data_IF_291489888891
#
_entry.id   IF_291489888891
#
_cell.length_a   1.000
_cell.length_b   1.000
_cell.length_c   1.000
_cell.angle_alpha   90.00
_cell.angle_beta   90.00
_cell.angle_gamma   90.00
#
_symmetry.space_group_name_H-M   'P 1'
#
loop_
_entity.id
_entity.type
_entity.pdbx_description
1 polymer ?
#
# COMPACT_ATOMS: atom_id res chain seq x y z
N UNK A 1 47.61 24.85 102.09
CA UNK A 1 48.13 23.43 102.69
C UNK A 1 48.75 24.64 103.93
N UNK A 2 48.17 24.57 105.12
CA UNK A 2 48.71 25.12 106.53
C UNK A 2 49.78 23.85 107.39
N UNK A 3 50.70 24.24 108.20
CA UNK A 3 51.30 23.66 109.14
C UNK A 3 50.72 23.60 110.36
N UNK A 4 51.07 22.66 111.19
CA UNK A 4 50.75 22.78 113.33
C UNK A 4 51.17 24.22 113.80
N UNK A 5 52.09 25.13 113.23
CA UNK A 5 52.68 26.42 113.76
C UNK A 5 51.71 27.73 113.08
N UNK A 6 50.25 27.09 111.92
CA UNK A 6 49.65 28.09 111.70
C UNK A 6 50.15 28.44 110.39
N UNK A 7 51.14 28.60 109.90
CA UNK A 7 52.07 28.92 108.34
C UNK A 7 51.62 28.55 107.40
N UNK A 8 50.65 29.19 106.85
CA UNK A 8 49.64 28.58 105.13
C UNK A 8 50.80 29.25 103.94
N UNK A 9 50.80 28.29 103.71
CA UNK A 9 51.43 28.19 101.71
C UNK A 9 50.19 27.85 100.76
N UNK A 10 49.11 29.30 100.35
CA UNK A 10 48.31 28.75 98.89
C UNK A 10 48.62 28.95 97.47
N UNK A 11 48.71 27.90 96.91
CA UNK A 11 48.74 27.23 95.83
C UNK A 11 47.52 27.54 94.50
N UNK A 12 47.55 28.02 93.71
CA UNK A 12 46.28 28.53 92.53
C UNK A 12 46.39 27.00 91.95
N UNK A 13 45.95 26.13 91.56
CA UNK A 13 45.50 25.26 90.47
C UNK A 13 44.31 25.25 89.65
N UNK A 14 44.50 25.96 88.30
CA UNK A 14 43.36 26.21 87.39
C UNK A 14 43.00 24.37 86.61
N UNK A 15 42.29 24.16 86.76
CA UNK A 15 41.16 23.24 86.32
C UNK A 15 40.50 23.69 85.12
N UNK A 16 41.69 23.34 84.01
CA UNK A 16 40.82 23.69 82.93
C UNK A 16 40.08 22.80 81.87
N UNK A 17 38.90 23.49 81.91
CA UNK A 17 37.63 22.46 81.04
C UNK A 17 37.84 22.87 79.72
N UNK A 18 37.92 21.20 79.19
CA UNK A 18 38.09 21.11 77.16
C UNK A 18 36.94 22.24 76.70
N UNK A 19 37.23 23.15 75.41
CA UNK A 19 36.12 23.65 74.93
C UNK A 19 35.06 22.50 74.53
N UNK A 20 33.95 22.91 74.21
CA UNK A 20 32.70 22.23 74.09
C UNK A 20 33.06 21.93 72.09
N UNK A 21 32.55 20.78 72.11
CA UNK A 21 32.84 20.06 70.24
C UNK A 21 31.21 20.33 69.16
N UNK A 22 31.98 21.33 68.42
CA UNK A 22 31.21 21.51 67.73
C UNK A 22 30.95 20.78 66.32
N UNK A 23 29.63 20.43 66.33
CA UNK A 23 30.15 19.71 64.66
C UNK A 23 29.22 20.70 63.87
N UNK A 24 30.00 20.43 62.32
CA UNK A 24 29.33 20.86 60.92
C UNK A 24 29.03 19.42 60.02
N UNK A 25 27.83 19.42 59.36
CA UNK A 25 28.56 18.48 58.19
C UNK A 25 27.96 19.03 56.77
N UNK A 26 28.07 18.34 55.49
CA UNK A 26 27.61 18.20 54.38
C UNK A 26 27.12 17.14 54.02
N UNK A 27 26.03 16.97 53.26
CA UNK A 27 25.31 15.56 52.28
C UNK A 27 25.37 16.06 51.23
N UNK A 28 25.86 15.10 50.39
CA UNK A 28 25.24 14.80 48.84
C UNK A 28 24.04 14.02 48.95
N UNK A 29 23.16 13.73 48.30
CA UNK A 29 21.76 13.43 48.00
C UNK A 29 22.51 11.97 47.28
N UNK A 30 21.66 11.30 47.77
CA UNK A 30 21.21 10.11 46.78
C UNK A 30 20.43 10.50 45.77
N UNK A 31 20.73 9.40 44.40
CA UNK A 31 20.24 9.43 43.12
C UNK A 31 19.47 7.76 42.77
N UNK A 32 18.39 8.48 41.72
CA UNK A 32 17.62 7.21 41.33
C UNK A 32 17.80 6.36 41.88
N UNK A 33 16.79 6.57 43.40
CA UNK A 33 16.97 5.60 44.69
C UNK A 33 18.03 4.70 45.05
N UNK A 34 19.02 5.04 44.71
CA UNK A 34 20.10 4.23 44.88
C UNK A 34 20.60 4.57 46.28
N UNK A 35 21.43 3.57 46.51
CA UNK A 35 22.79 3.70 48.29
C UNK A 35 24.22 4.39 47.65
N UNK A 36 24.07 6.19 47.49
CA UNK A 36 24.98 6.38 46.78
C UNK A 36 25.16 8.15 47.72
N UNK A 37 24.52 7.99 48.62
CA UNK A 37 24.40 9.74 49.52
C UNK A 37 25.27 9.83 50.23
N UNK A 38 26.01 10.70 50.48
CA UNK A 38 27.33 10.81 51.03
C UNK A 38 26.81 11.88 52.36
N UNK A 39 27.57 11.67 53.52
CA UNK A 39 27.80 12.60 54.80
C UNK A 39 28.97 12.71 54.54
N UNK A 40 29.58 14.12 55.25
CA UNK A 40 30.68 14.09 55.49
C UNK A 40 30.53 15.27 57.04
N UNK A 41 31.25 14.53 58.00
CA UNK A 41 30.95 15.34 59.34
C UNK A 41 32.72 16.09 59.69
N UNK A 42 32.65 17.33 60.38
CA UNK A 42 33.32 18.07 60.63
C UNK A 42 33.48 18.80 62.43
N UNK A 43 34.62 18.12 63.36
CA UNK A 43 34.30 18.51 64.66
C UNK A 43 35.60 19.18 64.92
N UNK A 44 34.94 20.31 65.74
CA UNK A 44 36.35 21.21 66.39
C UNK A 44 35.69 21.20 67.59
N UNK A 45 36.84 21.65 68.49
CA UNK A 45 36.82 21.75 69.97
C UNK A 45 37.17 20.40 70.56
N UNK A 46 36.63 19.99 71.99
CA UNK A 46 36.81 18.68 72.58
C UNK A 46 38.39 18.13 72.79
N UNK A 47 38.43 16.77 72.56
CA UNK A 47 39.81 16.33 72.98
C UNK A 47 39.82 15.38 71.36
N UNK A 48 40.83 15.65 70.65
CA UNK A 48 40.73 14.67 69.80
C UNK A 48 41.75 13.44 70.50
N UNK A 49 41.69 11.85 69.47
CA UNK A 49 40.80 11.52 68.15
C UNK A 49 39.17 11.91 68.57
N UNK A 50 38.42 11.78 67.47
CA UNK A 50 37.12 11.28 67.45
C UNK A 50 36.31 10.46 67.04
N UNK A 51 35.08 10.12 67.25
CA UNK A 51 34.19 9.06 66.82
C UNK A 51 33.10 9.57 66.50
N UNK A 52 32.91 9.16 64.88
CA UNK A 52 31.52 9.61 64.74
C UNK A 52 30.33 8.81 64.06
N UNK A 53 29.48 8.82 64.41
CA UNK A 53 28.01 8.00 64.07
C UNK A 53 27.37 8.86 63.16
N UNK A 54 26.16 8.21 62.29
CA UNK A 54 25.23 8.26 62.01
C UNK A 54 23.90 7.83 62.35
N UNK A 55 24.17 6.58 63.05
CA UNK A 55 23.16 5.90 63.61
C UNK A 55 22.48 6.05 65.52
N UNK A 56 22.93 7.30 65.89
CA UNK A 56 22.67 7.81 67.05
C UNK A 56 23.27 6.99 67.95
N UNK A 57 24.75 6.85 67.91
CA UNK A 57 25.64 6.00 68.83
C UNK A 57 25.74 4.74 68.71
N UNK A 58 24.81 3.94 67.76
CA UNK A 58 24.65 2.22 67.73
C UNK A 58 26.19 1.70 67.20
N UNK A 59 26.52 2.47 66.23
CA UNK A 59 27.95 2.30 65.27
C UNK A 59 29.13 3.84 65.30
N UNK A 60 30.11 3.62 65.65
CA UNK A 60 31.39 4.52 65.23
C UNK A 60 32.47 3.76 64.66
N UNK A 61 32.94 4.89 63.94
CA UNK A 61 33.86 5.00 62.85
C UNK A 61 34.79 6.18 63.33
N UNK A 62 35.99 5.93 62.24
CA UNK A 62 37.18 7.11 63.08
C UNK A 62 36.95 7.95 62.24
N UNK A 63 36.31 7.61 61.42
CA UNK A 63 36.52 8.45 59.63
C UNK A 63 35.58 9.24 59.36
N UNK A 64 35.51 10.75 59.06
CA UNK A 64 34.42 11.72 59.06
C UNK A 64 33.20 11.70 58.16
N UNK A 65 33.57 10.67 56.85
CA UNK A 65 32.95 10.32 55.84
C UNK A 65 31.98 9.12 55.89
N UNK A 66 30.66 9.03 55.63
CA UNK A 66 30.18 7.93 55.37
C UNK A 66 29.23 8.11 54.07
N UNK A 67 29.19 7.17 53.06
CA UNK A 67 29.39 6.94 52.00
C UNK A 67 28.08 5.50 51.74
N UNK A 68 27.91 5.65 50.39
CA UNK A 68 26.64 4.64 50.17
C UNK A 68 25.35 4.60 50.71
N UNK A 69 25.09 6.01 51.44
CA UNK A 69 23.74 6.05 52.25
C UNK A 69 22.38 6.43 51.51
N UNK A 70 21.35 5.55 51.82
CA UNK A 70 19.67 5.85 51.40
C UNK A 70 19.95 7.72 51.57
N UNK A 71 18.99 7.65 50.89
CA UNK A 71 17.74 9.17 51.12
C UNK A 71 16.91 8.74 52.84
N UNK A 72 17.38 10.19 53.35
CA UNK A 72 16.38 9.57 54.76
C UNK A 72 17.47 10.85 55.66
N UNK A 73 16.55 10.60 56.83
CA UNK A 73 17.11 11.22 58.02
C UNK A 73 18.11 10.39 58.92
N UNK A 74 19.23 11.24 59.18
CA UNK A 74 20.31 10.46 59.88
C UNK A 74 20.53 11.59 61.07
N UNK A 75 20.79 10.49 62.26
CA UNK A 75 21.56 11.06 63.55
C UNK A 75 22.38 11.00 63.88
N UNK A 76 23.44 12.26 64.09
CA UNK A 76 24.41 12.24 64.09
C UNK A 76 25.07 12.53 65.21
N UNK A 77 25.97 11.42 66.11
CA UNK A 77 26.83 11.37 66.84
C UNK A 77 28.12 11.60 67.13
N UNK A 78 29.08 12.66 67.79
CA UNK A 78 30.61 13.12 67.55
C UNK A 78 30.79 13.00 69.51
N UNK A 79 31.98 11.63 69.39
CA UNK A 79 32.03 11.80 70.83
C UNK A 79 33.68 11.72 70.62
N UNK A 80 34.38 12.65 71.85
CA UNK A 80 35.62 12.99 71.99
C UNK A 80 36.42 12.10 72.45
N UNK A 81 38.19 11.83 72.65
CA UNK A 81 38.52 10.96 73.71
C UNK A 81 37.86 10.84 75.14
N UNK A 82 37.62 11.97 75.70
CA UNK A 82 37.40 11.90 76.74
C UNK A 82 35.86 11.66 76.97
N UNK A 83 35.16 11.16 75.78
CA UNK A 83 33.61 10.61 75.87
C UNK A 83 32.24 11.38 75.78
N UNK A 84 32.84 12.45 76.08
CA UNK A 84 32.12 13.96 75.74
C UNK A 84 31.33 13.72 74.33
N UNK A 85 29.88 13.95 74.42
CA UNK A 85 29.36 13.49 73.19
C UNK A 85 28.48 14.78 72.55
N UNK A 86 28.71 15.19 71.42
CA UNK A 86 27.27 15.96 70.76
C UNK A 86 26.17 15.78 69.49
N UNK A 87 25.23 15.63 69.63
CA UNK A 87 24.10 15.16 68.56
C UNK A 87 23.65 16.14 67.26
N UNK A 88 23.51 15.98 66.44
CA UNK A 88 22.93 16.74 65.09
C UNK A 88 22.14 15.38 64.32
N UNK A 89 21.94 16.48 63.69
CA UNK A 89 20.58 16.06 62.16
C UNK A 89 20.91 16.06 61.12
N UNK A 90 20.82 15.30 60.06
CA UNK A 90 21.04 15.93 58.50
C UNK A 90 20.21 14.92 58.06
N UNK A 91 19.90 15.26 56.84
CA UNK A 91 19.26 14.42 55.40
C UNK A 91 19.98 14.56 54.21
N UNK A 92 19.61 13.22 54.04
CA UNK A 92 20.63 12.68 52.57
C UNK A 92 19.71 12.82 51.60
N UNK A 93 19.33 14.32 51.12
CA UNK A 93 18.09 14.34 49.59
C UNK A 93 17.90 13.41 48.98
N UNK A 94 16.68 12.71 48.47
CA UNK A 94 16.67 12.07 47.54
C UNK A 94 16.14 12.74 45.69
N UNK A 95 17.14 12.76 45.14
CA UNK A 95 16.61 13.22 43.53
C UNK A 95 16.24 11.76 43.13
N UNK A 96 14.94 11.83 42.93
CA UNK A 96 13.86 10.67 42.04
C UNK A 96 14.35 10.36 40.76
N UNK A 97 14.19 9.31 40.05
CA UNK A 97 14.27 9.21 38.84
C UNK A 97 13.17 9.87 38.10
N UNK A 98 13.42 9.96 36.47
CA UNK A 98 12.55 10.37 35.63
C UNK A 98 11.52 9.36 35.96
N UNK A 99 9.83 9.87 35.34
CA UNK A 99 9.15 8.74 34.80
C UNK A 99 8.06 9.28 33.76
N UNK A 100 8.14 8.20 33.37
CA UNK A 100 6.93 8.43 31.94
C UNK A 100 5.22 8.44 32.33
N UNK A 101 5.14 9.90 32.08
CA UNK A 101 4.24 9.90 32.55
C UNK A 101 2.76 9.73 31.12
N UNK A 102 2.98 9.93 30.22
CA UNK A 102 2.05 9.79 28.82
C UNK A 102 3.12 9.28 27.57
N UNK A 103 2.57 8.78 26.95
CA UNK A 103 2.90 8.10 25.36
C UNK A 103 1.68 8.23 24.51
N UNK A 104 2.05 9.90 23.75
CA UNK A 104 1.03 10.06 22.53
C UNK A 104 2.03 9.63 21.47
N UNK A 105 0.68 8.86 20.40
CA UNK A 105 1.60 8.41 18.99
C UNK A 105 -0.10 8.61 18.07
N UNK A 106 0.48 8.75 16.69
CA UNK A 106 0.01 8.52 15.40
C UNK A 106 0.95 7.70 14.75
N UNK A 107 -0.21 6.62 14.17
CA UNK A 107 -0.01 5.78 13.41
C UNK A 107 0.46 6.28 11.73
N UNK A 108 1.27 5.64 10.92
CA UNK A 108 1.01 6.35 9.06
C UNK A 108 -0.47 6.08 8.82
N UNK A 109 -0.54 7.48 7.90
CA UNK A 109 -2.05 7.34 7.23
C UNK A 109 -2.09 6.35 5.86
N UNK A 110 -0.42 6.03 5.62
CA UNK A 110 -0.73 5.00 4.21
C UNK A 110 0.24 4.19 4.74
N UNK A 111 0.68 2.85 4.02
CA UNK A 111 1.64 1.98 3.87
C UNK A 111 2.84 2.52 3.41
N UNK A 112 3.62 2.28 3.84
CA UNK A 112 5.13 2.35 3.77
C UNK A 112 5.04 3.90 3.74
N UNK A 113 4.66 4.47 4.29
CA UNK A 113 4.60 5.86 4.44
C UNK A 113 5.81 6.69 5.76
N UNK A 114 5.90 7.83 5.77
CA UNK A 114 7.09 8.34 7.04
C UNK A 114 6.74 9.29 7.46
N UNK A 115 5.36 9.11 7.97
CA UNK A 115 4.36 9.89 8.71
C UNK A 115 4.18 9.92 10.29
N UNK A 116 4.39 9.30 10.81
CA UNK A 116 4.42 8.64 12.07
C UNK A 116 4.91 9.30 13.26
N UNK A 117 4.19 9.60 14.03
CA UNK A 117 4.42 10.64 15.21
C UNK A 117 4.74 9.78 17.04
N UNK A 118 5.95 10.30 17.71
CA UNK A 118 6.08 9.69 19.10
C UNK A 118 5.93 11.09 19.79
N UNK A 119 4.96 11.07 20.86
CA UNK A 119 5.50 12.38 21.63
C UNK A 119 5.22 11.72 22.94
N UNK A 120 6.78 11.96 24.11
CA UNK A 120 6.71 11.41 25.29
C UNK A 120 6.39 12.83 26.79
N UNK A 121 5.62 12.52 27.27
CA UNK A 121 5.59 13.84 28.67
C UNK A 121 6.58 12.78 29.97
N UNK A 122 6.96 13.22 30.31
CA UNK A 122 7.80 12.69 31.57
C UNK A 122 7.30 13.53 32.85
N UNK A 123 7.68 13.49 33.70
CA UNK A 123 7.67 14.62 35.18
C UNK A 123 8.16 13.57 36.52
N UNK A 124 9.14 14.32 37.20
CA UNK A 124 10.40 13.98 37.97
C UNK A 124 11.87 14.04 37.13
N UNK A 125 12.62 13.68 38.34
CA UNK A 125 14.41 13.31 37.58
C UNK A 125 14.61 15.20 37.33
N UNK A 126 16.05 14.83 37.39
CA UNK A 126 16.65 16.22 37.40
C UNK A 126 17.12 16.94 36.24
N UNK A 127 16.49 17.96 35.87
CA UNK A 127 16.61 18.92 34.39
C UNK A 127 18.36 18.86 34.09
N UNK A 128 18.46 18.65 32.97
CA UNK A 128 17.77 18.28 31.70
C UNK A 128 17.04 16.77 31.49
N UNK A 129 15.85 16.24 30.99
CA UNK A 129 15.73 15.02 30.47
C UNK A 129 15.87 15.42 29.42
N UNK A 130 16.48 13.52 29.16
CA UNK A 130 16.98 13.58 27.36
C UNK A 130 15.42 12.33 27.01
N UNK A 131 15.68 12.23 25.66
CA UNK A 131 14.31 11.22 25.14
C UNK A 131 15.27 10.49 23.90
N UNK A 132 14.89 9.11 24.21
CA UNK A 132 15.19 8.35 22.84
C UNK A 132 14.21 7.47 22.53
N UNK A 133 14.10 6.88 21.56
CA UNK A 133 12.95 5.89 20.96
C UNK A 133 13.65 4.80 20.15
N UNK A 134 14.91 4.52 20.57
CA UNK A 134 15.64 3.29 19.61
C UNK A 134 16.65 2.42 21.10
N UNK A 135 15.67 2.49 22.66
CA UNK A 135 16.48 1.97 23.40
C UNK A 135 17.81 2.70 24.52
N UNK A 136 17.74 3.95 23.96
CA UNK A 136 19.23 4.82 24.46
C UNK A 136 20.22 4.65 23.34
N UNK A 137 20.41 4.48 22.31
CA UNK A 137 20.98 4.72 20.98
C UNK A 137 21.61 6.08 20.66
N UNK A 138 20.77 6.61 20.43
CA UNK A 138 20.29 7.73 20.49
C UNK A 138 19.56 8.82 21.20
N UNK A 139 19.97 9.84 21.85
CA UNK A 139 19.42 10.89 22.52
C UNK A 139 18.79 12.50 21.84
N UNK A 140 17.82 13.07 22.39
CA UNK A 140 17.59 14.34 22.00
C UNK A 140 16.80 15.10 23.38
N UNK A 141 17.40 16.21 23.58
CA UNK A 141 16.24 16.90 24.44
C UNK A 141 14.62 17.05 23.76
N UNK A 142 14.60 17.24 22.93
CA UNK A 142 12.99 17.53 22.22
C UNK A 142 12.00 16.05 22.84
N UNK A 143 10.91 16.18 22.92
CA UNK A 143 10.17 15.06 23.88
C UNK A 143 9.18 14.74 22.05
N UNK A 144 9.51 15.36 21.22
CA UNK A 144 8.57 14.69 19.77
C UNK A 144 9.84 14.88 19.00
N UNK A 145 9.20 13.13 18.51
CA UNK A 145 9.98 12.03 17.13
C UNK A 145 8.76 12.38 16.24
N UNK A 146 9.24 12.54 14.69
CA UNK A 146 8.42 12.89 13.78
C UNK A 146 8.83 12.25 12.34
N UNK A 147 8.18 11.67 11.14
CA UNK A 147 8.86 10.82 10.27
C UNK A 147 9.18 9.85 11.12
N UNK A 148 8.62 9.09 11.55
CA UNK A 148 8.46 7.69 11.90
C UNK A 148 8.22 6.71 10.77
N UNK A 149 8.69 5.77 10.67
CA UNK A 149 7.89 4.34 9.87
C UNK A 149 7.47 3.44 10.53
N UNK A 150 6.46 2.71 10.08
CA UNK A 150 6.05 1.46 11.32
C UNK A 150 6.83 0.67 12.11
N UNK A 151 6.51 0.11 13.42
CA UNK A 151 7.82 -0.54 14.01
C UNK A 151 7.44 -0.03 15.52
N UNK A 152 7.96 -1.01 16.05
CA UNK A 152 7.93 -0.89 17.43
C UNK A 152 8.89 -0.08 18.08
N UNK A 153 8.78 1.15 18.72
CA UNK A 153 10.06 1.45 19.56
C UNK A 153 9.93 1.69 20.86
N UNK A 154 11.26 1.55 21.24
CA UNK A 154 12.22 1.28 22.80
C UNK A 154 12.17 2.60 23.12
N UNK A 155 11.30 3.19 24.06
CA UNK A 155 11.38 4.70 24.62
C UNK A 155 12.43 4.18 25.92
N UNK A 156 13.16 5.02 25.91
CA UNK A 156 14.18 5.62 27.39
C UNK A 156 14.13 6.67 27.50
N UNK A 157 14.08 7.34 28.66
CA UNK A 157 14.32 8.60 29.18
C UNK A 157 15.42 8.32 30.15
N UNK A 158 16.23 9.94 30.34
CA UNK A 158 17.48 10.15 31.02
C UNK A 158 17.43 11.26 31.44
N UNK A 159 17.36 11.72 32.97
CA UNK A 159 17.67 12.58 33.34
C UNK A 159 19.23 12.89 33.78
N UNK A 160 19.21 14.73 34.32
CA UNK A 160 20.97 15.03 34.42
C UNK A 160 21.18 13.72 35.12
N UNK A 161 21.43 13.36 35.97
CA UNK A 161 21.89 12.75 37.28
C UNK A 161 22.26 11.17 36.76
N UNK A 162 21.65 10.61 35.49
CA UNK A 162 21.82 8.83 34.40
C UNK A 162 20.48 8.58 35.01
N UNK A 163 19.66 9.31 36.05
CA UNK A 163 18.56 8.12 36.16
C UNK A 163 17.44 8.01 34.83
N UNK A 164 16.77 6.69 34.85
CA UNK A 164 16.42 6.19 33.71
C UNK A 164 15.02 5.83 33.63
N UNK A 165 14.02 5.81 32.90
CA UNK A 165 12.38 5.21 32.47
C UNK A 165 12.52 4.82 31.46
N UNK A 166 11.99 3.35 30.92
CA UNK A 166 12.04 3.08 29.50
C UNK A 166 10.41 2.59 29.86
N UNK A 167 9.87 2.37 28.30
CA UNK A 167 8.58 1.90 27.98
C UNK A 167 9.17 1.53 26.79
N UNK A 168 7.90 0.96 25.61
CA UNK A 168 7.34 1.30 24.45
C UNK A 168 5.87 1.01 23.71
N UNK A 169 6.14 1.55 22.54
CA UNK A 169 4.89 1.99 21.66
C UNK A 169 5.16 1.33 20.20
N UNK A 170 3.85 0.88 19.76
CA UNK A 170 3.92 0.22 18.67
C UNK A 170 3.69 1.75 17.79
N UNK A 171 4.10 1.98 16.44
CA UNK A 171 3.69 2.87 15.54
C UNK A 171 2.93 1.66 14.40
N UNK A 172 2.09 1.42 13.91
CA UNK A 172 0.91 0.83 12.71
C UNK A 172 1.16 1.86 11.77
N UNK A 173 0.90 0.70 10.47
CA UNK A 173 0.62 0.94 9.57
C UNK A 173 -0.64 0.18 8.96
N UNK A 174 -1.42 1.10 7.90
CA UNK A 174 -2.57 0.50 7.05
C UNK A 174 -2.07 -1.00 6.03
N UNK A 175 -2.99 -1.61 5.60
CA UNK A 175 -2.73 -2.73 4.58
C UNK A 175 -2.58 -1.96 3.36
N UNK A 176 -1.31 -2.62 2.61
CA UNK A 176 -1.10 -1.61 1.53
C UNK A 176 -2.34 -2.17 0.17
N UNK A 177 -3.34 -1.38 -0.47
CA UNK A 177 -3.70 -1.15 -1.47
C UNK A 177 -3.43 -2.56 -2.45
N UNK A 178 -3.81 -3.60 -2.77
CA UNK A 178 -3.62 -4.56 -3.58
C UNK A 178 -4.72 -4.62 -5.00
N UNK A 179 -4.66 -4.44 -5.93
CA UNK A 179 -5.61 -4.21 -6.76
C UNK A 179 -5.28 -5.45 -8.47
N UNK A 180 -6.37 -6.44 -7.97
CA UNK A 180 -6.72 -7.18 -9.42
C UNK A 180 -7.48 -6.76 -10.59
N UNK A 181 -7.70 -7.00 -11.67
CA UNK A 181 -8.79 -6.79 -12.55
C UNK A 181 -9.13 -8.18 -13.37
N UNK A 182 -10.50 -7.41 -14.10
CA UNK A 182 -10.95 -8.77 -14.54
C UNK A 182 -11.98 -7.92 -16.24
N UNK A 183 -11.59 -8.28 -17.37
CA UNK A 183 -11.45 -7.81 -18.24
C UNK A 183 -13.01 -8.81 -19.28
N UNK A 184 -14.34 -7.74 -19.85
CA UNK A 184 -14.73 -8.34 -20.98
C UNK A 184 -14.25 -7.68 -21.99
N UNK A 185 -13.77 -8.80 -23.31
CA UNK A 185 -13.47 -7.62 -24.13
C UNK A 185 -14.83 -7.16 -24.80
N UNK A 186 -14.28 -5.82 -25.92
CA UNK A 186 -15.24 -5.63 -26.92
C UNK A 186 -15.02 -6.16 -28.13
N UNK A 187 -16.49 -6.23 -28.74
CA UNK A 187 -16.64 -7.05 -30.00
C UNK A 187 -16.87 -6.01 -31.37
N UNK A 188 -16.64 -6.35 -32.57
CA UNK A 188 -16.82 -5.60 -33.70
C UNK A 188 -16.21 -3.99 -33.38
N UNK A 189 -15.02 -4.08 -32.85
CA UNK A 189 -14.41 -2.39 -32.94
C UNK A 189 -15.73 -1.51 -32.05
N UNK A 190 -16.70 -2.11 -31.34
CA UNK A 190 -18.36 -1.19 -30.08
C UNK A 190 -17.12 -1.10 -29.12
N UNK A 191 -18.02 -0.16 -28.18
CA UNK A 191 -17.40 0.10 -26.78
C UNK A 191 -18.46 -0.75 -26.09
N UNK A 192 -18.08 -2.02 -25.90
CA UNK A 192 -19.39 -2.74 -25.45
C UNK A 192 -18.49 -3.85 -24.44
N UNK A 193 -16.79 -3.62 -24.29
CA UNK A 193 -16.15 -4.23 -23.03
C UNK A 193 -16.61 -3.76 -21.72
N UNK A 194 -15.92 -4.51 -20.73
CA UNK A 194 -15.98 -4.07 -19.11
C UNK A 194 -15.11 -4.42 -19.11
N UNK A 195 -14.78 -3.53 -17.39
CA UNK A 195 -13.34 -3.65 -16.57
C UNK A 195 -13.91 -3.61 -15.26
N UNK A 196 -13.98 -4.76 -14.07
CA UNK A 196 -14.49 -5.39 -13.06
C UNK A 196 -12.79 -4.82 -12.20
N UNK A 197 -12.76 -4.08 -10.72
CA UNK A 197 -11.64 -3.58 -10.57
C UNK A 197 -12.03 -4.61 -8.97
N UNK A 198 -10.83 -5.24 -8.31
CA UNK A 198 -10.71 -6.69 -7.20
C UNK A 198 -10.05 -5.38 -6.43
N UNK A 199 -10.06 -5.31 -5.24
CA UNK A 199 -9.18 -4.50 -4.66
C UNK A 199 -9.22 -5.16 -3.10
N UNK A 200 -8.18 -5.51 -2.30
CA UNK A 200 -8.19 -5.89 -0.98
C UNK A 200 -6.98 -4.83 0.02
N UNK A 201 -7.12 -4.43 1.19
CA UNK A 201 -6.22 -3.36 2.01
C UNK A 201 -7.14 -2.06 1.48
N UNK A 202 -6.10 -0.96 2.23
CA UNK A 202 -6.34 0.30 2.20
C UNK A 202 -7.28 0.64 3.42
N UNK A 203 -7.93 1.92 2.96
CA UNK A 203 -8.75 2.60 4.80
C UNK A 203 -9.87 2.99 3.94
N UNK A 204 -10.90 2.29 4.89
CA UNK A 204 -11.83 3.54 4.60
C UNK A 204 -12.97 3.25 2.97
N UNK A 205 -13.35 4.11 2.54
CA UNK A 205 -13.88 3.85 1.20
C UNK A 205 -13.06 3.88 0.17
N UNK A 206 -13.25 3.52 -0.98
CA UNK A 206 -12.42 3.28 -2.23
C UNK A 206 -12.63 3.55 -3.47
N UNK A 207 -12.37 4.15 -4.28
CA UNK A 207 -12.76 4.71 -5.02
C UNK A 207 -11.89 4.46 -6.40
N UNK A 208 -12.42 4.54 -7.85
CA UNK A 208 -11.68 3.97 -8.87
C UNK A 208 -11.44 5.00 -9.81
N UNK A 209 -10.65 4.87 -10.68
CA UNK A 209 -9.99 5.42 -12.10
C UNK A 209 -9.65 4.56 -12.75
N UNK A 210 -9.88 4.46 -14.06
CA UNK A 210 -9.51 3.49 -15.11
C UNK A 210 -8.98 4.80 -16.34
N UNK A 211 -8.61 6.07 -16.15
CA UNK A 211 -7.98 6.91 -16.96
C UNK A 211 -6.65 7.64 -16.15
N UNK A 212 -5.91 7.24 -15.74
CA UNK A 212 -4.76 7.51 -14.74
C UNK A 212 -5.07 8.55 -13.29
N UNK A 213 -5.94 8.16 -13.02
CA UNK A 213 -6.72 9.23 -11.67
C UNK A 213 -7.66 10.50 -12.26
N UNK A 214 -7.97 10.84 -13.54
CA UNK A 214 -8.57 12.19 -14.00
C UNK A 214 -9.57 12.23 -13.48
N UNK A 215 -10.50 11.00 -13.36
CA UNK A 215 -11.80 10.86 -13.56
C UNK A 215 -12.11 9.82 -12.04
N UNK A 216 -13.08 9.88 -10.64
CA UNK A 216 -12.73 8.52 -9.75
C UNK A 216 -14.60 8.79 -9.64
N UNK A 217 -14.79 7.21 -9.20
CA UNK A 217 -15.74 6.47 -9.01
C UNK A 217 -15.87 5.30 -8.20
N UNK A 218 -17.44 5.85 -7.27
CA UNK A 218 -16.95 4.36 -6.15
C UNK A 218 -17.23 3.05 -6.52
N UNK A 219 -18.01 3.01 -8.07
CA UNK A 219 -18.20 1.43 -8.07
C UNK A 219 -17.03 1.10 -9.11
N UNK A 220 -16.52 -0.48 -8.76
CA UNK A 220 -15.63 -1.44 -8.99
C UNK A 220 -15.73 -1.33 -10.68
N UNK A 221 -17.40 -1.04 -11.47
CA UNK A 221 -17.38 -2.06 -12.59
C UNK A 221 -17.50 -0.39 -13.64
N UNK A 222 -16.63 -0.82 -14.82
CA UNK A 222 -16.74 -0.04 -15.89
C UNK A 222 -16.98 -0.55 -16.83
N UNK A 223 -18.32 0.03 -17.51
CA UNK A 223 -18.76 -0.58 -18.63
C UNK A 223 -18.79 0.28 -20.15
N UNK A 224 -19.08 -0.19 -21.20
CA UNK A 224 -19.01 0.35 -22.32
C UNK A 224 -17.42 1.06 -22.78
N UNK A 225 -16.94 0.22 -22.61
CA UNK A 225 -15.18 0.03 -23.31
C UNK A 225 -14.83 0.05 -24.59
N UNK A 226 -14.16 0.44 -24.98
CA UNK A 226 -13.97 0.27 -26.60
C UNK A 226 -12.43 -0.60 -25.94
N UNK A 227 -12.25 -1.32 -26.95
CA UNK A 227 -10.37 -2.26 -27.00
C UNK A 227 -9.81 -1.24 -26.59
N UNK A 228 -8.99 -1.03 -25.74
CA UNK A 228 -7.72 -0.26 -25.08
C UNK A 228 -6.93 -0.82 -24.16
N UNK A 229 -5.61 -0.12 -23.69
CA UNK A 229 -5.15 -0.14 -22.32
C UNK A 229 -6.08 0.76 -21.29
N UNK A 230 -6.03 0.52 -19.80
CA UNK A 230 -6.52 1.38 -19.24
C UNK A 230 -5.75 1.46 -17.76
N UNK A 231 -5.15 2.38 -17.58
CA UNK A 231 -4.57 2.77 -16.26
C UNK A 231 -5.29 2.58 -15.12
N UNK A 232 -5.53 1.88 -14.19
CA UNK A 232 -6.10 2.15 -13.27
C UNK A 232 -5.69 2.91 -12.18
N UNK A 233 -6.21 3.62 -11.36
CA UNK A 233 -5.44 3.98 -10.22
C UNK A 233 -6.74 3.68 -8.77
N UNK A 234 -6.48 2.84 -8.15
CA UNK A 234 -7.43 3.05 -6.96
C UNK A 234 -7.31 3.59 -5.47
N UNK A 235 -7.87 4.52 -4.79
CA UNK A 235 -7.50 5.17 -3.85
C UNK A 235 -8.89 5.48 -2.70
N UNK A 236 -7.94 5.05 -1.34
CA UNK A 236 -8.48 5.03 -0.70
C UNK A 236 -8.83 6.43 0.45
N UNK A 237 -9.84 6.56 1.76
CA UNK A 237 -10.47 7.54 2.36
C UNK A 237 -9.13 8.61 2.57
N UNK A 238 -7.97 8.01 2.92
CA UNK A 238 -6.98 8.65 3.27
C UNK A 238 -5.96 9.38 2.38
N UNK A 239 -6.31 9.28 0.57
CA UNK A 239 -5.45 9.48 -0.27
C UNK A 239 -4.53 8.61 -1.14
N UNK A 240 -4.19 7.26 -0.03
CA UNK A 240 -3.29 6.73 -0.56
C UNK A 240 -3.90 5.71 -1.67
N UNK A 241 -3.31 5.79 -2.40
CA UNK A 241 -3.14 5.60 -3.89
C UNK A 241 -2.47 3.96 -4.57
N UNK A 242 -3.23 3.34 -5.13
CA UNK A 242 -2.26 1.87 -5.74
C UNK A 242 -2.34 2.35 -7.55
N UNK A 243 -1.33 1.31 -8.17
CA UNK A 243 -2.29 1.42 -9.68
C UNK A 243 -2.05 0.07 -10.03
N UNK A 244 -2.27 -0.16 -11.30
CA UNK A 244 -2.59 -1.44 -12.37
C UNK A 244 -2.71 -1.02 -13.44
N UNK A 245 -2.50 -2.03 -14.98
CA UNK A 245 -3.17 -1.85 -15.81
C UNK A 245 -3.84 -3.26 -16.24
N UNK A 246 -5.31 -2.91 -16.96
CA UNK A 246 -5.73 -3.64 -17.91
C UNK A 246 -6.09 -3.71 -19.28
N UNK A 247 -6.13 -4.47 -20.09
CA UNK A 247 -6.56 -4.71 -21.18
C UNK A 247 -7.97 -5.11 -21.25
N UNK A 248 -8.27 -4.23 -22.11
CA UNK A 248 -10.10 -4.80 -22.97
C UNK A 248 -9.42 -4.70 -24.50
N UNK A 249 -9.39 -6.73 -24.68
CA UNK A 249 -8.98 -6.73 -25.79
C UNK A 249 -10.23 -6.51 -27.11
N UNK A 250 -10.17 -6.44 -28.69
CA UNK A 250 -11.01 -6.77 -29.29
C UNK A 250 -11.26 -7.55 -30.22
N UNK A 251 -12.30 -8.45 -30.20
CA UNK A 251 -12.56 -9.27 -31.02
C UNK A 251 -13.09 -8.72 -32.32
N UNK A 252 -12.21 -8.86 -33.53
CA UNK A 252 -12.13 -8.53 -34.59
C UNK A 252 -13.39 -9.01 -35.57
N UNK A 253 -14.12 -8.14 -36.55
CA UNK A 253 -15.05 -9.03 -37.46
C UNK A 253 -14.50 -9.98 -37.57
N UNK A 254 -15.43 -10.53 -38.86
CA UNK A 254 -15.01 -11.56 -39.67
C UNK A 254 -14.30 -11.13 -41.37
N UNK A 255 -13.40 -11.74 -41.84
CA UNK A 255 -13.34 -11.17 -43.34
C UNK A 255 -13.23 -11.98 -44.84
N UNK A 256 -14.07 -11.39 -45.31
CA UNK A 256 -14.02 -12.48 -46.81
C UNK A 256 -12.70 -11.92 -47.66
N UNK A 257 -12.04 -13.25 -47.39
CA UNK A 257 -11.38 -13.34 -48.45
C UNK A 257 -11.20 -13.70 -50.17
N UNK A 258 -12.91 -14.00 -50.23
CA UNK A 258 -12.71 -14.29 -51.59
C UNK A 258 -14.59 -14.86 -51.64
N UNK A 259 -14.98 -14.59 -53.16
CA UNK A 259 -16.34 -14.46 -53.41
C UNK A 259 -15.87 -15.02 -54.81
N UNK A 260 -15.19 -16.53 -55.49
CA UNK A 260 -16.16 -17.34 -56.69
C UNK A 260 -17.29 -17.64 -56.55
N UNK A 261 -17.44 -16.68 -58.05
CA UNK A 261 -19.28 -17.43 -58.49
C UNK A 261 -18.94 -17.86 -60.12
N UNK A 262 -19.59 -19.14 -60.35
CA UNK A 262 -20.03 -19.64 -61.70
C UNK A 262 -20.81 -19.39 -61.79
N UNK A 263 -21.17 -18.76 -63.44
CA UNK A 263 -22.20 -18.39 -63.96
C UNK A 263 -23.24 -19.28 -64.44
N UNK A 264 -24.43 -19.10 -64.92
CA UNK A 264 -25.62 -20.31 -65.46
C UNK A 264 -24.84 -20.70 -66.69
N UNK A 265 -25.13 -21.76 -66.97
CA UNK A 265 -24.19 -22.21 -68.39
C UNK A 265 -25.54 -22.19 -69.56
N UNK A 266 -26.84 -21.52 -69.06
CA UNK A 266 -28.06 -21.04 -70.39
C UNK A 266 -28.90 -20.01 -69.65
N UNK A 267 -29.41 -19.48 -70.78
CA UNK A 267 -30.09 -18.01 -70.36
C UNK A 267 -31.32 -18.95 -69.69
N UNK A 268 -31.96 -18.34 -68.32
CA UNK A 268 -32.81 -19.02 -67.75
C UNK A 268 -32.51 -20.31 -66.42
N UNK A 269 -31.42 -20.62 -66.97
CA UNK A 269 -31.04 -21.78 -66.41
C UNK A 269 -30.95 -21.59 -64.40
N UNK A 270 -31.01 -22.61 -63.76
CA UNK A 270 -30.40 -22.14 -61.87
C UNK A 270 -29.41 -22.91 -61.58
N UNK A 271 -28.09 -23.08 -62.87
CA UNK A 271 -27.06 -24.25 -62.30
C UNK A 271 -26.17 -23.13 -62.03
N UNK A 272 -25.83 -22.11 -61.37
CA UNK A 272 -25.38 -21.11 -61.01
C UNK A 272 -24.27 -21.46 -59.68
N UNK A 273 -23.27 -20.79 -59.48
CA UNK A 273 -23.06 -21.25 -58.13
C UNK A 273 -21.84 -19.86 -57.32
N UNK A 274 -21.91 -19.77 -56.01
CA UNK A 274 -21.16 -19.06 -55.15
C UNK A 274 -20.19 -19.66 -54.12
N UNK A 275 -19.18 -19.26 -53.80
CA UNK A 275 -18.24 -19.99 -52.62
C UNK A 275 -17.64 -18.66 -52.04
N UNK A 276 -17.60 -18.78 -50.83
CA UNK A 276 -17.65 -17.76 -50.16
C UNK A 276 -16.47 -18.22 -49.16
N UNK A 277 -15.15 -17.96 -49.06
CA UNK A 277 -14.11 -18.02 -48.24
C UNK A 277 -13.88 -16.80 -47.41
N UNK A 278 -13.82 -17.04 -45.99
CA UNK A 278 -14.08 -16.16 -44.88
C UNK A 278 -13.18 -16.62 -43.97
N UNK A 279 -12.58 -15.65 -43.12
CA UNK A 279 -11.65 -15.88 -41.85
C UNK A 279 -11.96 -15.08 -40.90
N UNK A 280 -11.32 -15.51 -39.74
CA UNK A 280 -11.12 -14.26 -38.40
C UNK A 280 -13.16 -14.29 -37.65
N UNK A 281 -12.81 -13.34 -37.41
CA UNK A 281 -14.18 -13.51 -36.05
C UNK A 281 -14.06 -14.28 -34.71
N UNK A 282 -15.09 -14.68 -34.09
CA UNK A 282 -15.27 -14.83 -32.73
C UNK A 282 -15.88 -16.18 -33.53
N UNK A 283 -15.27 -17.26 -32.92
CA UNK A 283 -16.23 -18.76 -33.22
C UNK A 283 -16.43 -19.30 -34.73
N UNK A 284 -17.69 -19.53 -34.63
CA UNK A 284 -17.99 -19.98 -36.12
C UNK A 284 -18.97 -19.08 -36.75
N UNK A 285 -18.76 -19.09 -38.53
CA UNK A 285 -19.27 -18.34 -38.96
C UNK A 285 -20.72 -18.80 -39.86
N UNK A 286 -21.50 -18.23 -40.02
CA UNK A 286 -22.46 -18.02 -40.86
C UNK A 286 -22.60 -17.61 -42.09
N UNK A 287 -23.28 -17.97 -43.11
CA UNK A 287 -23.30 -17.31 -44.61
C UNK A 287 -24.55 -16.84 -45.35
N UNK A 288 -24.38 -15.45 -45.48
CA UNK A 288 -25.86 -15.34 -46.09
C UNK A 288 -25.94 -14.96 -47.94
N UNK A 289 -26.74 -15.01 -48.67
CA UNK A 289 -26.11 -14.28 -50.06
C UNK A 289 -27.55 -13.08 -49.91
N UNK A 290 -28.12 -13.24 -49.39
CA UNK A 290 -29.46 -12.23 -49.61
C UNK A 290 -29.86 -11.42 -48.36
N UNK A 291 -28.26 -10.71 -48.06
CA UNK A 291 -28.59 -9.76 -46.83
C UNK A 291 -28.98 -10.50 -45.63
N UNK A 292 -28.52 -11.39 -45.37
CA UNK A 292 -28.99 -11.75 -43.76
C UNK A 292 -30.62 -12.48 -43.49
N UNK A 293 -31.29 -12.43 -44.74
CA UNK A 293 -32.32 -12.91 -44.21
C UNK A 293 -32.54 -14.19 -43.97
N UNK A 294 -32.13 -15.25 -44.52
CA UNK A 294 -31.63 -16.66 -44.18
C UNK A 294 -29.84 -16.51 -43.78
N UNK A 295 -29.29 -17.29 -43.00
CA UNK A 295 -28.09 -17.69 -42.88
C UNK A 295 -27.90 -19.53 -42.89
N UNK A 296 -26.46 -19.71 -43.30
CA UNK A 296 -25.99 -21.01 -43.56
C UNK A 296 -24.70 -21.56 -42.55
N UNK A 297 -24.74 -22.63 -42.04
CA UNK A 297 -23.27 -22.94 -41.71
C UNK A 297 -22.11 -22.47 -42.65
N UNK A 298 -22.31 -22.59 -44.36
CA UNK A 298 -21.84 -23.18 -45.41
C UNK A 298 -21.72 -22.53 -46.06
N UNK A 299 -20.34 -21.47 -46.51
CA UNK A 299 -20.24 -20.76 -47.26
C UNK A 299 -20.52 -21.13 -48.64
N UNK A 300 -20.75 -22.40 -49.19
CA UNK A 300 -21.03 -22.92 -50.41
C UNK A 300 -22.59 -22.79 -50.74
N UNK A 301 -22.94 -22.20 -52.22
CA UNK A 301 -24.57 -21.89 -52.55
C UNK A 301 -24.43 -22.47 -54.09
N UNK A 302 -25.26 -23.18 -54.37
CA UNK A 302 -26.04 -24.07 -56.06
C UNK A 302 -26.93 -23.80 -56.08
N UNK A 303 -27.21 -24.04 -57.20
CA UNK A 303 -28.64 -23.97 -57.96
C UNK A 303 -29.47 -22.29 -57.97
N UNK A 304 -27.97 -21.68 -58.30
CA UNK A 304 -28.38 -20.56 -58.37
C UNK A 304 -29.07 -19.62 -59.85
N UNK A 305 -29.67 -18.78 -59.75
CA UNK A 305 -30.10 -18.03 -61.76
C UNK A 305 -29.19 -17.14 -61.25
N UNK A 306 -29.11 -16.38 -62.49
CA UNK A 306 -28.42 -15.00 -63.13
C UNK A 306 -29.22 -13.78 -61.83
N UNK A 307 -28.03 -13.35 -61.06
CA UNK A 307 -28.63 -12.14 -60.60
C UNK A 307 -26.99 -11.77 -59.36
N UNK A 308 -27.45 -10.61 -58.87
CA UNK A 308 -26.75 -10.21 -57.71
C UNK A 308 -27.14 -10.34 -56.44
N UNK A 309 -26.24 -11.03 -55.56
CA UNK A 309 -26.15 -11.54 -54.53
C UNK A 309 -25.61 -10.95 -53.04
N UNK A 310 -26.25 -10.48 -52.17
CA UNK A 310 -25.60 -9.50 -50.87
C UNK A 310 -25.26 -10.54 -50.35
N UNK A 311 -24.30 -10.87 -50.40
CA UNK A 311 -23.39 -11.86 -49.36
C UNK A 311 -23.32 -11.07 -47.79
N UNK A 312 -23.63 -12.24 -47.01
CA UNK A 312 -23.30 -11.26 -45.31
C UNK A 312 -22.52 -12.68 -44.90
N UNK A 313 -21.39 -12.50 -43.32
CA UNK A 313 -20.57 -13.17 -43.42
C UNK A 313 -21.04 -12.50 -41.70
N UNK A 314 -21.37 -13.34 -40.69
CA UNK A 314 -21.15 -13.26 -39.13
C UNK A 314 -20.81 -14.29 -38.64
N UNK A 315 -20.40 -13.69 -37.71
CA UNK A 315 -19.59 -14.58 -36.70
C UNK A 315 -20.98 -14.99 -34.98
N UNK A 316 -19.85 -15.58 -34.16
CA UNK A 316 -20.75 -15.81 -33.22
C UNK A 316 -20.48 -15.04 -32.09
N UNK A 317 -20.31 -13.82 -32.42
CA UNK A 317 -20.42 -12.52 -31.61
C UNK A 317 -21.39 -11.75 -32.28
N UNK A 318 -22.00 -11.64 -33.57
CA UNK A 318 -22.78 -11.03 -34.01
C UNK A 318 -21.77 -9.89 -34.89
N UNK A 319 -20.41 -9.94 -35.39
CA UNK A 319 -19.83 -9.13 -35.94
C UNK A 319 -20.21 -9.37 -37.65
N UNK A 320 -20.00 -8.61 -38.57
CA UNK A 320 -20.40 -8.68 -39.96
C UNK A 320 -19.35 -8.03 -41.02
N UNK A 321 -19.45 -8.87 -42.06
CA UNK A 321 -19.08 -8.19 -43.26
C UNK A 321 -19.91 -8.75 -44.15
N UNK A 322 -19.59 -8.06 -45.38
CA UNK A 322 -20.56 -7.67 -46.49
C UNK A 322 -19.50 -7.87 -47.44
N UNK A 323 -19.94 -8.27 -48.76
CA UNK A 323 -19.37 -8.27 -50.49
C UNK A 323 -21.05 -8.79 -51.47
N UNK A 324 -20.33 -8.21 -52.60
CA UNK A 324 -21.86 -8.76 -53.45
C UNK A 324 -20.88 -9.94 -54.20
N UNK A 325 -21.65 -10.65 -54.71
CA UNK A 325 -21.51 -11.14 -56.00
C UNK A 325 -22.50 -11.71 -56.88
N UNK A 326 -21.75 -11.18 -58.39
CA UNK A 326 -22.33 -11.15 -59.51
C UNK A 326 -22.69 -12.78 -60.05
N UNK A 327 -23.64 -13.15 -60.83
CA UNK A 327 -23.63 -14.42 -61.63
C UNK A 327 -24.59 -13.68 -62.74
N UNK A 328 -24.17 -14.31 -63.89
CA UNK A 328 -24.40 -13.72 -65.35
C UNK A 328 -25.23 -15.31 -65.75
N UNK A 329 -25.79 -14.73 -66.84
CA UNK A 329 -26.12 -15.71 -67.92
C UNK A 329 -26.11 -15.06 -69.13
N UNK A 330 -25.66 -15.91 -70.08
CA UNK A 330 -25.69 -16.14 -71.84
C UNK A 330 -27.27 -15.15 -72.34
N UNK A 331 -26.74 -14.60 -73.83
CA UNK A 331 -27.99 -14.23 -74.25
C UNK A 331 -29.21 -15.09 -74.46
N UNK A 332 -30.40 -14.90 -74.90
CA UNK A 332 -31.12 -16.12 -74.94
C UNK A 332 -31.08 -16.03 -76.77
N UNK A 333 -31.31 -17.59 -76.54
CA UNK A 333 -30.91 -18.02 -78.19
C UNK A 333 -32.13 -17.90 -78.77
N UNK A 334 -32.73 -16.72 -79.74
CA UNK A 334 -33.53 -16.25 -80.93
C UNK A 334 -33.45 -16.95 -81.79
N UNK A 335 -34.55 -17.48 -82.33
CA UNK A 335 -34.58 -18.29 -83.57
C UNK A 335 -35.90 -18.11 -84.28
N UNK A 336 -35.38 -17.77 -85.97
CA UNK A 336 -36.66 -17.09 -86.59
C UNK A 336 -36.62 -17.87 -87.92
N UNK A 337 -37.58 -18.31 -88.87
CA UNK A 337 -37.47 -19.07 -89.49
C UNK A 337 -38.18 -18.58 -90.61
N UNK A 338 -37.93 -18.79 -91.81
CA UNK A 338 -38.16 -18.34 -93.23
C UNK A 338 -38.36 -19.18 -94.22
N UNK A 339 -39.69 -19.60 -94.72
CA UNK A 339 -40.09 -20.33 -95.34
C UNK A 339 -40.30 -20.48 -96.86
N UNK A 340 -39.80 -21.12 -98.22
CA UNK A 340 -40.16 -20.63 -99.46
C UNK A 340 -40.83 -21.93 -100.03
N UNK A 341 -42.27 -21.47 -99.98
CA UNK A 341 -42.71 -23.06 -100.48
C UNK A 341 -42.48 -23.63 -101.89
N UNK A 342 -42.08 -25.14 -101.63
CA UNK A 342 -42.17 -25.71 -102.79
C UNK A 342 -43.19 -25.52 -104.07
N UNK A 343 -43.02 -25.58 -105.17
CA UNK A 343 -43.99 -25.35 -106.75
C UNK A 343 -44.02 -26.35 -106.97
N UNK A 344 -45.83 -26.45 -107.52
CA UNK A 344 -46.38 -27.95 -107.78
C UNK A 344 -45.48 -28.96 -108.53
N UNK A 345 -45.19 -30.42 -107.87
CA UNK A 345 -44.58 -31.20 -108.56
C UNK A 345 -43.16 -30.80 -108.13
N UNK A 346 -42.53 -29.97 -107.52
CA UNK A 346 -41.08 -29.52 -107.17
C UNK A 346 -40.74 -30.11 -105.81
N UNK A 347 -39.00 -30.35 -105.82
CA UNK A 347 -38.99 -30.34 -104.23
C UNK A 347 -37.90 -28.97 -103.95
N UNK A 348 -38.00 -27.73 -104.49
CA UNK A 348 -37.27 -26.69 -104.49
C UNK A 348 -38.15 -26.03 -103.31
N UNK A 349 -38.87 -26.67 -102.30
CA UNK A 349 -39.03 -25.94 -100.90
C UNK A 349 -37.68 -25.61 -100.04
N UNK A 350 -37.83 -24.44 -99.62
CA UNK A 350 -36.42 -23.91 -98.69
C UNK A 350 -37.07 -23.67 -96.91
N UNK A 351 -36.19 -24.02 -96.54
CA UNK A 351 -36.31 -23.57 -94.85
C UNK A 351 -35.02 -23.19 -94.68
N UNK A 352 -35.10 -21.45 -94.25
CA UNK A 352 -33.83 -20.87 -93.55
C UNK A 352 -33.83 -20.61 -92.03
N UNK A 353 -33.24 -21.31 -91.56
CA UNK A 353 -33.39 -20.93 -89.81
C UNK A 353 -32.23 -20.06 -89.85
N UNK A 354 -32.39 -18.63 -89.15
CA UNK A 354 -31.47 -17.71 -88.38
C UNK A 354 -31.52 -17.58 -86.73
N UNK A 355 -30.58 -18.01 -86.47
CA UNK A 355 -30.34 -18.09 -84.66
C UNK A 355 -29.53 -16.59 -83.88
N UNK A 356 -29.47 -16.21 -83.35
CA UNK A 356 -28.28 -15.53 -82.62
C UNK A 356 -28.52 -15.90 -81.10
N UNK A 357 -27.64 -15.67 -80.24
CA UNK A 357 -27.59 -15.42 -79.09
C UNK A 357 -26.79 -16.67 -78.07
N UNK A 358 -26.74 -17.73 -77.46
CA UNK A 358 -26.55 -18.66 -76.19
C UNK A 358 -24.69 -18.47 -76.36
N UNK A 359 -24.79 -19.91 -76.02
CA UNK A 359 -22.54 -19.58 -76.24
C UNK A 359 -22.48 -20.64 -76.74
N UNK A 360 -21.17 -20.61 -77.47
CA UNK A 360 -20.31 -20.80 -78.96
C UNK A 360 -21.14 -21.56 -79.97
N UNK A 361 -21.05 -22.19 -80.62
CA UNK A 361 -21.12 -22.43 -82.03
C UNK A 361 -23.26 -23.12 -82.19
N UNK A 362 -23.88 -22.58 -82.76
CA UNK A 362 -25.25 -22.87 -82.53
C UNK A 362 -25.49 -24.06 -83.37
N UNK A 363 -26.04 -24.80 -83.45
CA UNK A 363 -26.33 -26.29 -84.12
C UNK A 363 -28.64 -26.23 -84.43
N UNK A 364 -28.30 -26.58 -85.71
CA UNK A 364 -29.74 -26.78 -86.16
C UNK A 364 -29.96 -27.70 -86.23
N UNK A 365 -31.40 -28.39 -86.23
CA UNK A 365 -32.30 -29.38 -86.35
C UNK A 365 -33.67 -29.38 -86.92
N UNK A 366 -33.53 -29.86 -88.22
CA UNK A 366 -35.57 -29.96 -88.64
C UNK A 366 -35.86 -31.30 -88.84
#
# INVERSE_FOLDING_TARGET
>A
VQDAGGCTVTDVVSIAEPSMVIVNNTTSGSTCGLLNGLINISANGGTSPFQFSIDSGITFQSTATFSGLASGNYQLLVQDANGCTINSTTQVADAPSPQISQIAHTDLTCFGSQNGTISIASAGGTSPVMYSIDGGTQFQAGAVFSNLISGSYQILIQDANGCTATSSVLVAEPSAIAVTSVTTDATCGNSNGSLIINTIGGSGVLTYSIDSGLNFQSNSLFQNLLAGTYNIIVQDANGCTSSANAVVSNASAPVINATPATNVSCNGYNDGSISIAASGGLGTLTYSINGGITSFPSGIFSNLIAGSYNILVTDSAGCTVTAVANITQPTAILSSTAVVNAICGSTNGEITITASGGVGTLQYSI
#
